data_IF_753607224447
#
_entry.id   IF_753607224447
#
_cell.length_a   1.000
_cell.length_b   1.000
_cell.length_c   1.000
_cell.angle_alpha   90.00
_cell.angle_beta   90.00
_cell.angle_gamma   90.00
#
_symmetry.space_group_name_H-M   'P 1'
#
loop_
_entity.id
_entity.type
_entity.pdbx_description
1 polymer ?
#
# COMPACT_ATOMS: atom_id res chain seq x y z
N UNK A 1 25.08 -20.35 58.97
CA UNK A 1 25.20 -19.01 59.90
C UNK A 1 25.50 -18.18 59.25
N UNK A 2 24.87 -16.73 59.99
CA UNK A 2 25.09 -15.51 60.69
C UNK A 2 25.49 -14.78 59.04
N UNK A 3 24.39 -14.06 58.47
CA UNK A 3 23.90 -12.24 58.92
C UNK A 3 25.15 -11.48 59.71
N UNK A 4 25.67 -10.54 59.05
CA UNK A 4 25.64 -9.14 59.15
C UNK A 4 26.13 -8.15 57.55
N UNK A 5 25.37 -7.70 56.88
CA UNK A 5 24.00 -6.45 57.39
C UNK A 5 24.91 -5.53 57.89
N UNK A 6 24.95 -3.97 56.75
CA UNK A 6 24.61 -2.99 57.10
C UNK A 6 25.54 -1.72 57.72
N UNK A 7 25.09 -0.60 56.90
CA UNK A 7 25.39 0.17 56.46
C UNK A 7 26.76 0.94 56.38
N UNK A 8 26.91 1.20 54.84
CA UNK A 8 26.97 2.40 54.16
C UNK A 8 26.22 3.58 54.06
N UNK A 9 25.98 3.76 55.11
CA UNK A 9 25.34 5.22 55.15
C UNK A 9 25.74 5.96 56.38
N UNK A 10 25.58 7.66 56.08
CA UNK A 10 26.81 8.41 57.20
C UNK A 10 28.33 8.63 56.01
N UNK A 11 28.23 9.37 54.80
CA UNK A 11 29.04 10.21 54.99
C UNK A 11 27.85 11.94 54.41
N UNK A 12 27.32 12.14 55.97
CA UNK A 12 26.41 13.63 55.88
C UNK A 12 27.42 13.65 57.59
N UNK A 13 28.33 14.61 57.60
CA UNK A 13 28.58 15.12 58.96
C UNK A 13 30.35 15.69 58.46
N UNK A 14 31.24 16.70 58.16
CA UNK A 14 31.20 17.65 59.38
C UNK A 14 31.38 18.95 58.67
N UNK A 15 30.73 19.53 57.73
CA UNK A 15 31.52 20.82 57.14
C UNK A 15 30.78 21.60 58.63
N UNK A 16 31.76 21.90 59.61
CA UNK A 16 32.04 22.61 60.19
C UNK A 16 32.15 24.23 59.80
N UNK A 17 31.03 24.98 60.17
CA UNK A 17 30.78 26.53 59.63
C UNK A 17 31.80 27.01 60.85
N UNK A 18 32.92 26.97 60.96
CA UNK A 18 33.58 27.99 62.05
C UNK A 18 32.80 29.24 61.33
N UNK A 19 32.47 29.87 62.61
CA UNK A 19 31.80 31.19 62.85
C UNK A 19 32.63 32.17 63.41
N UNK A 20 33.53 32.73 63.04
CA UNK A 20 34.47 33.55 63.30
C UNK A 20 33.80 34.92 63.89
N UNK A 21 33.31 34.52 65.53
CA UNK A 21 32.69 35.86 65.83
C UNK A 21 33.35 36.53 66.47
N UNK A 22 34.67 37.12 65.84
CA UNK A 22 35.29 38.17 66.87
C UNK A 22 34.59 39.50 66.84
N UNK A 23 33.44 39.50 67.55
CA UNK A 23 32.79 40.15 68.31
C UNK A 23 33.78 41.47 68.57
N UNK A 24 34.47 42.23 68.10
CA UNK A 24 34.60 43.92 68.29
C UNK A 24 34.61 44.97 67.43
N UNK A 25 33.23 45.91 67.49
CA UNK A 25 32.92 46.81 67.01
C UNK A 25 32.21 46.70 65.60
N UNK A 26 31.19 46.89 65.70
CA UNK A 26 30.43 47.44 64.29
C UNK A 26 28.96 48.20 64.55
N UNK A 27 28.95 49.12 64.49
CA UNK A 27 27.93 50.54 64.35
C UNK A 27 26.91 50.07 63.32
N UNK A 28 25.36 50.05 63.80
CA UNK A 28 24.62 50.03 63.14
C UNK A 28 24.24 51.16 61.78
N UNK A 29 24.46 50.05 60.73
CA UNK A 29 24.09 50.51 59.62
C UNK A 29 23.41 49.92 59.27
N UNK A 30 21.81 50.40 59.43
CA UNK A 30 20.33 49.47 58.67
C UNK A 30 20.53 49.48 57.42
N UNK A 31 21.40 48.66 56.94
CA UNK A 31 21.15 48.60 55.12
C UNK A 31 20.21 47.28 54.99
N UNK A 32 18.78 47.33 54.68
CA UNK A 32 18.18 46.47 54.55
C UNK A 32 18.35 45.12 53.59
N UNK A 33 19.12 44.05 54.05
CA UNK A 33 19.42 43.20 53.37
C UNK A 33 18.63 42.25 52.97
N UNK A 34 17.64 42.28 52.35
CA UNK A 34 16.48 41.62 51.98
C UNK A 34 16.65 40.02 51.00
N UNK A 35 16.46 39.33 52.41
CA UNK A 35 16.99 37.74 51.87
C UNK A 35 16.67 37.20 50.81
N UNK A 36 17.44 36.80 49.70
CA UNK A 36 17.28 36.41 48.55
C UNK A 36 15.24 35.46 48.79
N UNK A 37 14.24 36.10 48.72
CA UNK A 37 13.14 35.15 48.53
C UNK A 37 13.40 33.97 47.33
N UNK A 38 13.29 32.82 48.52
CA UNK A 38 13.58 31.56 47.75
C UNK A 38 12.46 31.31 47.00
N UNK A 39 12.27 31.81 45.26
CA UNK A 39 11.80 31.33 44.01
C UNK A 39 11.70 30.01 43.84
N UNK A 40 10.31 29.52 44.44
CA UNK A 40 9.71 28.08 44.27
C UNK A 40 10.02 27.66 42.96
N UNK A 41 11.07 27.30 42.71
CA UNK A 41 11.63 26.29 40.67
C UNK A 41 10.47 25.81 40.29
N UNK A 42 9.28 26.50 39.42
CA UNK A 42 8.73 25.77 38.94
C UNK A 42 9.43 24.67 37.81
N UNK A 43 8.99 23.12 38.81
CA UNK A 43 9.49 22.68 38.24
C UNK A 43 8.85 22.24 36.24
N UNK A 44 9.69 22.00 35.54
CA UNK A 44 9.29 22.01 34.21
C UNK A 44 8.38 20.95 33.89
N UNK A 45 7.08 21.03 33.58
CA UNK A 45 6.12 20.17 33.54
C UNK A 45 6.57 19.01 32.15
N UNK A 46 7.28 19.58 31.34
CA UNK A 46 7.78 18.77 30.41
C UNK A 46 9.18 18.31 30.03
N UNK A 47 9.71 16.81 30.02
CA UNK A 47 10.74 16.26 30.10
C UNK A 47 11.34 16.76 28.49
N UNK A 48 12.32 17.16 28.60
CA UNK A 48 12.88 17.12 26.73
C UNK A 48 12.62 15.54 26.00
N UNK A 49 13.04 14.54 27.04
CA UNK A 49 12.86 12.94 27.13
C UNK A 49 11.47 12.96 26.46
N UNK A 50 10.66 13.27 26.64
CA UNK A 50 8.94 13.18 26.44
C UNK A 50 8.68 13.86 24.78
N UNK A 51 9.24 14.88 24.53
CA UNK A 51 9.29 15.27 23.24
C UNK A 51 9.97 14.11 22.34
N UNK A 52 11.52 14.05 22.46
CA UNK A 52 12.03 13.11 22.05
C UNK A 52 11.57 11.65 22.14
N UNK A 53 10.61 11.39 22.74
CA UNK A 53 9.82 9.76 22.54
C UNK A 53 8.46 10.03 21.39
N UNK A 54 7.66 11.10 21.95
CA UNK A 54 6.46 11.34 20.64
C UNK A 54 7.18 11.10 19.38
N UNK A 55 8.36 11.90 19.25
CA UNK A 55 9.15 12.07 17.82
C UNK A 55 9.65 10.90 16.84
N UNK A 56 10.24 9.57 17.75
CA UNK A 56 10.03 8.37 17.74
C UNK A 56 9.51 7.55 17.87
N UNK A 57 7.90 8.03 18.29
CA UNK A 57 6.39 7.23 18.13
C UNK A 57 6.14 8.00 16.51
N UNK A 58 6.34 9.18 16.40
CA UNK A 58 5.87 10.13 15.16
C UNK A 58 6.52 9.07 13.82
N UNK A 59 7.82 8.80 13.90
CA UNK A 59 8.60 8.22 13.04
C UNK A 59 8.30 6.81 12.34
N UNK A 60 7.79 5.91 14.09
CA UNK A 60 7.87 4.53 13.39
C UNK A 60 6.17 4.74 12.94
N UNK A 61 5.45 5.35 13.38
CA UNK A 61 4.24 4.98 12.76
C UNK A 61 4.03 5.46 11.60
N UNK A 62 4.64 7.08 11.22
CA UNK A 62 5.07 7.15 9.24
C UNK A 62 5.88 5.69 8.48
N UNK A 63 6.26 5.38 9.20
CA UNK A 63 6.90 4.07 8.42
C UNK A 63 5.74 2.73 8.31
N UNK A 64 5.12 2.78 9.32
CA UNK A 64 4.25 1.82 9.15
C UNK A 64 2.98 2.35 8.49
N UNK A 65 2.41 3.29 8.42
CA UNK A 65 2.19 4.09 7.09
C UNK A 65 2.11 3.37 5.79
N UNK A 66 3.76 4.20 5.54
CA UNK A 66 4.17 3.85 4.14
C UNK A 66 4.47 3.02 4.12
N UNK A 67 4.88 1.59 4.72
CA UNK A 67 4.55 0.15 4.38
C UNK A 67 3.51 -0.23 4.26
N UNK A 68 2.15 -0.05 4.51
CA UNK A 68 1.00 -0.29 4.38
C UNK A 68 0.73 -0.40 2.91
N UNK A 69 0.66 1.21 2.62
CA UNK A 69 0.13 2.27 1.56
C UNK A 69 0.49 1.26 0.48
N UNK A 70 2.27 1.25 0.34
CA UNK A 70 3.03 0.19 -0.59
C UNK A 70 2.30 -0.74 -1.02
N UNK A 71 2.49 -1.80 0.27
CA UNK A 71 1.28 -3.00 0.19
C UNK A 71 0.36 -3.18 -0.67
N UNK A 72 -0.72 -2.34 -0.38
CA UNK A 72 -2.11 -1.84 -0.53
C UNK A 72 -1.64 -1.51 -2.19
N UNK A 73 -0.97 -1.02 -2.90
CA UNK A 73 -1.00 -0.22 -3.85
C UNK A 73 -0.19 -1.64 -4.91
N UNK A 74 1.00 -2.44 -4.15
CA UNK A 74 1.40 -3.64 -4.60
C UNK A 74 -0.26 -4.70 -5.12
N UNK A 75 -0.85 -4.65 -4.23
CA UNK A 75 -1.39 -6.01 -4.32
C UNK A 75 -2.95 -5.26 -5.57
N UNK A 76 -3.10 -3.97 -5.32
CA UNK A 76 -3.50 -3.62 -6.37
C UNK A 76 -3.37 -3.69 -7.78
N UNK A 77 -1.84 -3.29 -8.04
CA UNK A 77 -1.37 -3.78 -9.24
C UNK A 77 -1.15 -5.01 -9.56
N UNK A 78 -1.15 -6.00 -8.70
CA UNK A 78 -1.13 -7.81 -8.98
C UNK A 78 -2.83 -7.57 -9.57
N UNK A 79 -3.91 -7.57 -8.56
CA UNK A 79 -5.09 -7.41 -9.00
C UNK A 79 -5.73 -6.74 -10.41
N UNK A 80 -4.95 -5.41 -11.26
CA UNK A 80 -5.57 -5.56 -12.00
C UNK A 80 -4.47 -6.61 -13.24
N UNK A 81 -3.32 -6.71 -13.12
CA UNK A 81 -2.96 -7.50 -13.99
C UNK A 81 -3.52 -8.80 -14.16
N UNK A 82 -3.78 -9.30 -13.46
CA UNK A 82 -4.68 -10.61 -13.20
C UNK A 82 -6.15 -9.93 -13.30
N UNK A 83 -6.95 -9.53 -13.57
CA UNK A 83 -7.69 -9.00 -14.04
C UNK A 83 -7.81 -8.88 -15.83
N UNK A 84 -6.36 -8.39 -16.65
CA UNK A 84 -6.18 -8.35 -17.35
C UNK A 84 -6.09 -9.62 -18.15
N UNK A 85 -5.29 -10.17 -17.49
CA UNK A 85 -4.96 -11.75 -18.16
C UNK A 85 -6.24 -12.63 -18.15
N UNK A 86 -6.99 -12.52 -17.17
CA UNK A 86 -8.40 -12.91 -17.10
C UNK A 86 -9.38 -12.98 -18.38
N UNK A 87 -9.64 -11.46 -18.56
CA UNK A 87 -9.75 -10.82 -19.84
C UNK A 87 -9.40 -11.25 -21.06
N UNK A 88 -8.08 -11.40 -21.34
CA UNK A 88 -7.38 -12.26 -22.43
C UNK A 88 -8.02 -13.24 -22.52
N UNK A 89 -7.98 -13.87 -21.30
CA UNK A 89 -7.98 -15.30 -22.00
C UNK A 89 -9.81 -15.83 -22.09
N UNK A 90 -10.73 -15.06 -21.69
CA UNK A 90 -12.10 -14.97 -22.14
C UNK A 90 -12.02 -14.50 -23.68
N UNK A 91 -11.26 -13.33 -24.00
CA UNK A 91 -11.29 -13.11 -25.59
C UNK A 91 -11.45 -14.46 -26.26
N UNK A 92 -9.33 -14.86 -25.81
CA UNK A 92 -9.19 -15.86 -26.55
C UNK A 92 -10.63 -17.57 -26.70
N UNK A 93 -10.86 -17.59 -25.55
CA UNK A 93 -12.04 -18.56 -25.84
C UNK A 93 -13.36 -18.23 -26.22
N UNK A 94 -14.04 -16.89 -26.31
CA UNK A 94 -15.02 -16.61 -26.99
C UNK A 94 -14.76 -16.81 -28.75
N UNK A 95 -13.42 -16.36 -29.39
CA UNK A 95 -12.52 -16.57 -30.18
C UNK A 95 -12.76 -17.65 -31.08
N UNK A 96 -12.18 -19.16 -29.67
CA UNK A 96 -12.16 -20.20 -30.32
C UNK A 96 -13.23 -20.64 -30.82
N UNK A 97 -14.39 -20.26 -29.57
CA UNK A 97 -15.82 -20.84 -29.74
C UNK A 97 -16.57 -20.58 -30.77
N UNK A 98 -16.39 -19.22 -31.57
CA UNK A 98 -16.39 -18.69 -33.01
C UNK A 98 -15.89 -19.54 -33.72
N UNK A 99 -14.77 -19.74 -33.87
CA UNK A 99 -13.95 -20.48 -35.16
C UNK A 99 -14.42 -21.71 -35.05
N UNK A 100 -14.49 -22.69 -33.86
CA UNK A 100 -15.04 -24.00 -33.68
C UNK A 100 -16.54 -23.88 -34.41
N UNK A 101 -17.70 -23.28 -34.19
CA UNK A 101 -19.04 -22.87 -34.87
C UNK A 101 -18.59 -22.43 -36.35
N UNK A 102 -18.18 -21.91 -36.58
CA UNK A 102 -17.26 -21.82 -37.93
C UNK A 102 -17.28 -22.86 -38.96
N UNK A 103 -16.32 -24.06 -37.98
CA UNK A 103 -15.02 -24.88 -38.82
C UNK A 103 -16.57 -25.94 -39.58
N UNK A 104 -17.57 -26.25 -37.63
CA UNK A 104 -18.29 -26.78 -37.55
C UNK A 104 -19.53 -26.77 -38.52
N UNK A 105 -19.51 -25.60 -38.64
CA UNK A 105 -21.03 -24.94 -39.97
C UNK A 105 -20.73 -25.86 -41.30
N UNK A 106 -19.17 -25.21 -41.50
CA UNK A 106 -19.00 -25.54 -42.93
C UNK A 106 -18.72 -27.30 -43.28
N UNK A 107 -18.49 -28.42 -42.04
CA UNK A 107 -18.10 -29.19 -41.72
C UNK A 107 -19.73 -29.84 -42.79
N UNK A 108 -20.75 -29.23 -41.49
CA UNK A 108 -22.20 -29.59 -41.38
C UNK A 108 -22.94 -29.32 -43.12
N UNK A 109 -22.38 -28.28 -43.56
CA UNK A 109 -22.74 -28.17 -45.25
C UNK A 109 -22.33 -28.88 -46.13
N UNK A 110 -21.16 -29.42 -45.82
CA UNK A 110 -20.14 -30.22 -46.86
C UNK A 110 -21.37 -31.45 -47.09
N UNK A 111 -21.16 -31.72 -44.97
CA UNK A 111 -22.01 -33.38 -45.34
C UNK A 111 -23.26 -33.52 -46.01
N UNK A 112 -23.91 -32.10 -45.56
CA UNK A 112 -24.79 -32.19 -46.42
C UNK A 112 -25.14 -32.06 -47.91
N UNK A 113 -24.04 -31.18 -48.06
CA UNK A 113 -24.23 -31.39 -49.69
C UNK A 113 -23.81 -32.69 -50.87
N UNK A 114 -22.48 -33.14 -49.79
CA UNK A 114 -22.27 -34.34 -50.25
C UNK A 114 -22.74 -35.76 -50.43
N UNK A 115 -23.61 -35.71 -49.25
CA UNK A 115 -24.36 -36.87 -48.09
C UNK A 115 -26.32 -37.09 -48.69
N UNK A 116 -26.47 -35.96 -48.98
CA UNK A 116 -27.80 -35.71 -49.08
C UNK A 116 -28.29 -35.05 -50.28
N UNK A 117 -27.56 -33.90 -51.08
CA UNK A 117 -27.60 -33.43 -52.07
C UNK A 117 -26.78 -34.19 -53.71
N UNK A 118 -25.85 -34.96 -53.02
CA UNK A 118 -25.31 -36.03 -54.42
C UNK A 118 -24.22 -34.90 -55.02
N UNK A 119 -24.50 -33.84 -54.37
CA UNK A 119 -23.86 -32.40 -55.02
C UNK A 119 -21.73 -32.89 -54.59
N UNK A 120 -21.15 -33.10 -55.70
CA UNK A 120 -19.63 -32.98 -55.96
C UNK A 120 -18.96 -31.42 -56.43
N UNK A 121 -17.93 -31.30 -55.70
CA UNK A 121 -17.47 -30.07 -55.81
C UNK A 121 -16.86 -29.98 -57.09
N UNK A 122 -17.12 -28.78 -58.08
CA UNK A 122 -16.91 -28.85 -59.44
C UNK A 122 -15.24 -28.59 -59.40
N UNK A 123 -14.57 -29.20 -60.36
CA UNK A 123 -12.92 -28.67 -60.48
C UNK A 123 -12.81 -28.09 -61.26
N UNK A 124 -13.79 -26.96 -61.91
CA UNK A 124 -13.47 -26.03 -62.57
C UNK A 124 -14.60 -24.72 -61.74
N UNK A 125 -13.67 -23.84 -62.14
CA UNK A 125 -14.19 -22.57 -61.03
C UNK A 125 -15.65 -22.00 -62.11
N UNK A 126 -16.17 -21.59 -61.27
CA UNK A 126 -17.84 -21.25 -62.14
C UNK A 126 -17.45 -19.99 -62.56
N UNK A 127 -17.89 -19.91 -64.04
CA UNK A 127 -17.97 -19.13 -64.77
C UNK A 127 -19.12 -18.40 -65.04
N UNK A 128 -19.04 -16.72 -65.13
CA UNK A 128 -19.60 -15.84 -64.49
C UNK A 128 -20.75 -15.71 -66.38
N UNK A 129 -22.10 -15.80 -66.18
CA UNK A 129 -22.65 -16.10 -66.96
C UNK A 129 -23.99 -14.83 -67.27
N UNK A 130 -23.41 -13.73 -68.13
CA UNK A 130 -24.69 -13.13 -68.12
C UNK A 130 -26.00 -13.58 -69.29
N UNK A 131 -27.16 -13.31 -68.04
CA UNK A 131 -28.43 -13.80 -69.09
C UNK A 131 -28.82 -13.05 -69.82
N UNK A 132 -28.90 -13.35 -70.91
CA UNK A 132 -29.10 -12.30 -72.10
C UNK A 132 -30.98 -12.52 -72.14
N UNK A 133 -31.56 -11.20 -71.44
CA UNK A 133 -33.01 -11.19 -71.48
C UNK A 133 -33.93 -11.02 -72.44
N UNK A 134 -33.15 -10.66 -73.10
CA UNK A 134 -33.98 -10.62 -74.66
C UNK A 134 -34.19 -12.26 -75.37
N UNK A 135 -33.21 -13.37 -75.16
CA UNK A 135 -33.41 -14.26 -75.55
C UNK A 135 -34.29 -15.22 -74.60
N UNK A 136 -34.93 -14.47 -73.41
CA UNK A 136 -35.71 -15.33 -72.63
C UNK A 136 -36.89 -14.92 -72.92
N UNK A 137 -37.35 -13.92 -73.52
CA UNK A 137 -38.59 -13.84 -74.27
C UNK A 137 -39.47 -14.43 -75.22
N UNK A 138 -38.47 -14.89 -76.14
CA UNK A 138 -38.60 -15.41 -77.03
C UNK A 138 -39.27 -17.16 -77.16
N UNK A 139 -38.67 -17.64 -75.52
CA UNK A 139 -38.69 -18.89 -75.25
C UNK A 139 -39.92 -19.25 -74.58
N UNK A 140 -40.66 -18.04 -74.19
CA UNK A 140 -41.76 -18.13 -73.13
C UNK A 140 -43.05 -17.61 -74.62
N UNK A 141 -42.63 -17.43 -75.82
CA UNK A 141 -44.01 -17.66 -76.61
C UNK A 141 -44.21 -19.14 -76.92
#
# INVERSE_FOLDING_TARGET
MRKTSENILNNQQDRRYIYNDNSSNVERNEEENSLPKNRSVHKRKHSTFNIVSWMFGFAVVALLYIGNVIAVEGLVKEVDELKIEHKKNLNINQLLQSEINRKTSIERISIVAGQMLQMTNPTTSPKWFSIDIDKLEEVKK
#
